data_IF_999073456634
#
_entry.id   IF_999073456634
#
_cell.length_a   1.000
_cell.length_b   1.000
_cell.length_c   1.000
_cell.angle_alpha   90.00
_cell.angle_beta   90.00
_cell.angle_gamma   90.00
#
_symmetry.space_group_name_H-M   'P 1'
#
loop_
_entity.id
_entity.type
_entity.pdbx_description
1 polymer ?
#
# COMPACT_ATOMS: atom_id res chain seq x y z
N UNK A 1 -15.36 -0.90 14.89
CA UNK A 1 -14.52 -0.17 14.32
C UNK A 1 -13.71 -1.22 13.18
N UNK A 2 -13.54 -0.51 12.13
CA UNK A 2 -12.62 -1.11 10.84
C UNK A 2 -11.63 -1.91 11.51
N UNK A 3 -11.08 -3.29 11.16
CA UNK A 3 -10.14 -4.01 11.61
C UNK A 3 -8.92 -3.60 10.52
N UNK A 4 -9.62 -3.04 9.52
CA UNK A 4 -8.72 -2.71 8.34
C UNK A 4 -8.34 -1.27 8.33
N UNK A 5 -7.36 -0.77 7.86
CA UNK A 5 -6.52 0.70 8.08
C UNK A 5 -5.82 1.19 7.18
N UNK A 6 -5.44 2.21 6.54
CA UNK A 6 -4.37 2.43 5.81
C UNK A 6 -3.33 2.67 6.69
N UNK A 7 -2.44 2.29 6.44
CA UNK A 7 -1.03 1.84 6.99
C UNK A 7 0.36 2.29 5.79
N UNK A 8 1.48 3.27 6.20
CA UNK A 8 2.53 3.30 5.68
C UNK A 8 3.14 1.91 5.12
N UNK A 9 3.49 1.77 3.98
CA UNK A 9 4.81 0.91 3.77
C UNK A 9 5.97 0.51 4.60
N UNK A 10 6.70 -0.05 4.59
CA UNK A 10 8.30 -0.38 5.20
C UNK A 10 9.02 0.70 4.52
N UNK A 11 8.88 0.63 3.14
CA UNK A 11 9.96 1.32 2.41
C UNK A 11 9.50 2.78 3.18
N UNK A 12 8.35 3.29 2.87
CA UNK A 12 7.95 4.83 3.51
C UNK A 12 8.17 5.29 5.30
N UNK A 13 8.21 4.03 6.01
CA UNK A 13 8.68 4.00 7.48
C UNK A 13 10.18 4.15 7.29
N UNK A 14 10.89 3.78 6.78
CA UNK A 14 12.67 3.69 6.37
C UNK A 14 13.02 4.26 6.05
N UNK A 15 12.49 5.47 5.72
CA UNK A 15 12.51 6.64 4.44
C UNK A 15 12.55 7.61 5.50
N UNK A 16 11.12 7.61 5.99
CA UNK A 16 11.17 8.73 7.75
C UNK A 16 12.19 8.23 8.81
N UNK A 17 12.92 7.26 9.00
CA UNK A 17 13.57 6.70 9.86
C UNK A 17 14.67 7.29 9.46
N UNK A 18 15.52 7.23 8.10
CA UNK A 18 16.68 7.48 7.61
C UNK A 18 16.47 9.21 7.41
N UNK A 19 15.40 9.98 7.13
CA UNK A 19 15.57 11.04 7.55
C UNK A 19 15.46 11.73 9.12
N UNK A 20 15.42 11.03 9.73
CA UNK A 20 15.21 11.50 11.50
C UNK A 20 16.62 11.20 11.68
N UNK A 21 17.33 10.22 11.27
CA UNK A 21 18.46 9.85 11.75
C UNK A 21 19.75 10.97 11.31
N UNK A 22 19.35 11.12 9.52
CA UNK A 22 20.17 12.15 8.76
C UNK A 22 19.99 13.48 9.74
N UNK A 23 18.81 13.77 10.40
CA UNK A 23 18.55 15.57 10.89
C UNK A 23 19.22 15.78 12.28
N UNK A 24 19.19 14.81 12.97
CA UNK A 24 19.87 14.37 14.37
C UNK A 24 21.15 13.57 14.35
N UNK A 25 21.56 13.03 13.75
CA UNK A 25 23.10 12.56 13.77
C UNK A 25 23.49 12.58 12.44
N UNK A 26 24.04 13.57 12.00
CA UNK A 26 24.37 13.83 10.58
C UNK A 26 25.67 12.83 10.19
N UNK A 27 26.34 12.44 11.39
CA UNK A 27 27.68 10.82 11.41
C UNK A 27 27.03 9.87 11.07
N UNK A 28 25.81 9.80 11.21
CA UNK A 28 24.96 8.03 11.22
C UNK A 28 25.60 7.43 10.25
N UNK A 29 25.27 7.94 9.01
CA UNK A 29 25.83 7.79 7.49
C UNK A 29 27.03 7.82 7.48
N UNK A 30 27.87 8.68 7.89
CA UNK A 30 29.47 8.37 7.65
C UNK A 30 30.10 8.25 6.13
N UNK A 31 29.13 8.54 4.86
CA UNK A 31 29.17 8.62 3.88
C UNK A 31 28.38 7.83 2.66
N UNK A 32 27.45 6.96 3.90
CA UNK A 32 26.33 6.30 3.09
C UNK A 32 25.13 6.85 2.41
N UNK A 33 24.78 6.37 1.00
CA UNK A 33 24.34 7.42 0.46
C UNK A 33 22.30 6.84 1.19
N UNK A 34 21.42 8.37 1.07
CA UNK A 34 20.29 7.48 1.80
C UNK A 34 19.33 6.34 1.12
N UNK A 35 19.86 6.49 -0.17
CA UNK A 35 19.35 4.93 -0.29
C UNK A 35 19.51 3.97 0.43
N UNK A 36 21.02 3.75 0.76
CA UNK A 36 21.83 2.66 1.00
C UNK A 36 21.12 2.50 2.50
N UNK A 37 20.87 3.59 3.26
CA UNK A 37 20.31 3.54 4.45
C UNK A 37 18.76 3.21 5.07
N UNK A 38 17.67 3.56 3.59
CA UNK A 38 16.21 3.36 3.43
C UNK A 38 16.48 1.30 3.34
N UNK A 39 16.92 1.44 2.32
CA UNK A 39 17.12 -0.53 2.09
C UNK A 39 17.64 -1.59 3.59
N UNK A 40 18.84 -1.06 4.31
CA UNK A 40 19.47 -1.33 5.76
C UNK A 40 18.13 -1.08 6.25
N UNK A 41 17.27 -0.19 6.55
CA UNK A 41 16.37 0.09 7.38
C UNK A 41 15.45 -0.95 6.98
N UNK A 42 14.79 -1.12 6.43
CA UNK A 42 13.88 -1.95 5.45
C UNK A 42 14.09 -3.31 5.54
N UNK A 43 15.20 -3.49 5.44
CA UNK A 43 15.64 -5.15 5.36
C UNK A 43 15.71 -5.57 7.11
N UNK A 44 15.93 -4.50 8.10
CA UNK A 44 15.39 -4.75 9.73
C UNK A 44 13.75 -4.75 9.86
N UNK A 45 13.08 -3.94 9.25
CA UNK A 45 11.60 -4.48 9.31
C UNK A 45 10.79 -5.34 8.82
N UNK A 46 11.68 -5.58 7.59
CA UNK A 46 11.23 -7.26 6.81
C UNK A 46 12.04 -8.23 7.78
N UNK A 47 12.78 -8.45 8.46
CA UNK A 47 13.15 -9.62 9.09
C UNK A 47 14.36 -10.54 8.16
N UNK A 48 15.38 -9.45 7.24
CA UNK A 48 16.09 -9.66 6.65
C UNK A 48 17.57 -9.06 7.22
N UNK A 49 17.59 -8.71 8.36
CA UNK A 49 18.65 -8.25 9.10
C UNK A 49 18.98 -8.98 10.45
N UNK A 50 20.39 -9.19 10.82
CA UNK A 50 20.85 -9.54 12.11
C UNK A 50 20.04 -8.55 13.49
N UNK A 51 19.87 -7.35 13.00
CA UNK A 51 19.57 -6.34 13.57
C UNK A 51 17.38 -6.59 13.41
N UNK A 52 16.98 -6.51 14.91
CA UNK A 52 15.54 -6.54 15.32
C UNK A 52 15.33 -5.27 15.33
N UNK A 53 13.84 -5.21 15.02
CA UNK A 53 13.10 -3.72 14.95
C UNK A 53 13.30 -3.20 16.72
N UNK A 54 13.24 -4.21 17.57
CA UNK A 54 13.52 -3.35 18.59
C UNK A 54 14.46 -2.88 19.01
N UNK A 55 15.89 -3.54 18.42
CA UNK A 55 16.96 -2.90 18.21
C UNK A 55 17.08 -1.79 17.94
N UNK A 56 16.65 -1.47 16.73
CA UNK A 56 16.74 0.18 16.01
C UNK A 56 15.55 0.88 16.38
N UNK A 57 14.55 0.89 17.04
CA UNK A 57 13.87 1.64 18.12
C UNK A 57 14.82 2.06 19.57
N UNK A 58 15.52 0.79 19.74
CA UNK A 58 16.12 1.07 21.18
C UNK A 58 17.30 2.04 21.50
N UNK A 59 17.93 2.02 19.86
CA UNK A 59 19.17 3.06 19.31
C UNK A 59 18.66 4.56 19.12
N UNK A 60 17.49 4.83 18.86
CA UNK A 60 16.78 5.45 18.40
C UNK A 60 16.38 6.53 19.58
N UNK A 61 15.75 5.56 20.53
CA UNK A 61 15.56 6.56 22.66
C UNK A 61 16.74 6.65 23.01
N UNK A 62 17.82 5.87 22.53
CA UNK A 62 19.24 6.52 23.27
C UNK A 62 20.17 7.43 22.33
N UNK A 63 19.55 8.06 21.07
CA UNK A 63 20.09 9.25 20.54
C UNK A 63 19.59 10.52 21.23
N UNK A 64 18.25 10.96 22.18
CA UNK A 64 17.93 11.70 22.87
C UNK A 64 16.55 11.47 22.99
N UNK A 65 15.93 12.90 23.61
CA UNK A 65 14.41 12.95 23.94
C UNK A 65 13.58 13.48 22.36
N UNK A 66 14.81 14.00 21.85
CA UNK A 66 13.76 14.28 20.62
C UNK A 66 13.51 13.00 19.46
N UNK A 67 14.25 12.26 19.27
CA UNK A 67 14.18 10.89 18.61
C UNK A 67 13.13 9.71 19.18
N UNK A 68 13.77 10.15 20.83
CA UNK A 68 12.47 9.26 21.64
C UNK A 68 11.11 9.06 21.06
N UNK A 69 10.99 10.46 21.19
CA UNK A 69 9.05 10.79 20.95
C UNK A 69 9.18 10.27 19.18
N UNK A 70 9.83 10.24 18.37
CA UNK A 70 10.12 9.68 16.69
C UNK A 70 9.81 8.62 16.78
N UNK A 71 10.85 7.98 17.83
CA UNK A 71 10.71 6.15 17.85
C UNK A 71 9.37 5.88 18.61
N UNK A 72 8.61 6.32 19.80
CA UNK A 72 7.28 5.96 19.50
C UNK A 72 6.55 5.75 18.81
N UNK A 73 6.50 7.08 17.76
CA UNK A 73 5.79 7.29 16.64
C UNK A 73 6.11 6.15 15.29
N UNK A 74 7.21 5.87 15.18
CA UNK A 74 7.56 4.70 14.28
C UNK A 74 6.90 3.45 14.70
N UNK A 75 7.99 3.37 16.23
CA UNK A 75 6.85 1.77 16.58
C UNK A 75 5.19 1.36 16.58
N UNK A 76 4.14 2.82 17.02
CA UNK A 76 3.17 2.24 16.28
C UNK A 76 3.06 2.04 15.16
N UNK A 77 3.41 2.63 13.97
CA UNK A 77 3.78 2.91 12.95
C UNK A 77 3.77 1.36 12.50
N UNK A 78 4.57 0.80 13.12
CA UNK A 78 5.25 -0.41 12.94
C UNK A 78 4.52 -1.70 13.35
N UNK A 79 3.72 -1.10 14.39
CA UNK A 79 2.63 -2.54 15.13
C UNK A 79 1.47 -2.01 14.11
N UNK A 80 1.51 -1.03 13.51
CA UNK A 80 0.13 -1.01 12.88
C UNK A 80 -0.06 -1.70 11.68
N UNK A 81 1.45 -1.55 10.91
CA UNK A 81 1.85 -2.00 9.85
C UNK A 81 1.76 -4.34 10.13
N UNK A 82 2.18 -4.23 10.76
CA UNK A 82 2.36 -5.59 11.19
C UNK A 82 0.61 -6.04 11.29
N UNK A 83 -0.17 -5.34 12.33
CA UNK A 83 -1.44 -6.05 12.57
C UNK A 83 -2.43 -5.87 11.15
N UNK A 84 -2.02 -4.79 10.38
CA UNK A 84 -2.50 -4.88 8.74
C UNK A 84 -2.28 -6.22 7.80
N UNK A 85 -0.95 -6.48 8.11
CA UNK A 85 -0.30 -7.51 7.34
C UNK A 85 -1.03 -8.87 7.41
N UNK A 86 -1.08 -9.23 9.00
CA UNK A 86 -1.68 -10.51 9.79
C UNK A 86 -3.12 -10.65 9.22
N UNK A 87 -3.97 -9.58 8.61
CA UNK A 87 -5.44 -9.71 7.51
C UNK A 87 -5.30 -9.86 6.47
N UNK A 88 -3.94 -9.66 5.82
CA UNK A 88 -3.57 -10.42 4.45
C UNK A 88 -3.80 -12.15 4.23
N UNK A 89 -3.87 -12.51 5.51
CA UNK A 89 -4.51 -14.21 5.92
C UNK A 89 -5.78 -14.53 5.16
N UNK A 90 -6.81 -13.59 5.69
CA UNK A 90 -8.41 -13.80 5.27
C UNK A 90 -8.88 -12.70 4.29
N UNK A 91 -9.36 -13.48 3.65
CA UNK A 91 -10.30 -12.65 2.35
C UNK A 91 -11.36 -11.50 3.29
N UNK A 92 -10.93 -10.33 2.73
CA UNK A 92 -12.55 -9.31 3.29
C UNK A 92 -13.68 -10.04 3.47
N UNK A 93 -14.62 -9.35 3.76
CA UNK A 93 -15.68 -9.97 4.22
C UNK A 93 -16.98 -9.04 4.47
N UNK A 94 -16.93 -7.79 3.94
CA UNK A 94 -18.10 -6.56 4.50
C UNK A 94 -18.71 -6.19 3.48
N UNK A 95 -19.67 -6.75 2.71
CA UNK A 95 -20.51 -6.42 1.84
C UNK A 95 -21.92 -5.43 2.02
N UNK A 96 -22.07 -3.95 1.48
CA UNK A 96 -23.54 -3.82 1.71
C UNK A 96 -23.93 -3.36 0.50
N UNK A 97 -25.45 -3.21 0.54
CA UNK A 97 -26.43 -2.76 -0.12
C UNK A 97 -26.72 -0.98 0.05
N UNK A 98 -25.34 -0.61 0.63
CA UNK A 98 -25.30 1.16 0.30
C UNK A 98 -25.14 1.36 -1.06
N UNK A 99 -26.03 2.75 -1.49
CA UNK A 99 -25.74 3.04 -2.77
C UNK A 99 -25.20 4.74 -2.26
N UNK A 100 -24.01 5.36 -2.66
CA UNK A 100 -23.31 6.25 -2.73
C UNK A 100 -23.89 7.06 -3.68
N UNK A 101 -24.08 8.46 -3.52
CA UNK A 101 -24.00 9.31 -4.81
C UNK A 101 -22.41 9.71 -5.34
N UNK A 102 -21.99 8.92 -6.43
CA UNK A 102 -20.86 9.57 -7.04
C UNK A 102 -20.76 10.77 -7.89
N UNK A 103 -20.00 11.63 -7.69
CA UNK A 103 -19.28 12.52 -8.56
C UNK A 103 -19.08 11.82 -9.62
N UNK A 104 -19.22 12.34 -11.08
CA UNK A 104 -18.82 11.34 -12.06
C UNK A 104 -17.28 12.20 -12.73
N UNK A 105 -16.47 11.43 -13.14
CA UNK A 105 -15.29 11.50 -13.51
C UNK A 105 -15.25 12.11 -15.28
N UNK A 106 -15.45 12.97 -15.95
CA UNK A 106 -15.77 13.35 -17.22
C UNK A 106 -14.35 13.92 -17.91
N UNK A 107 -13.86 12.86 -18.71
CA UNK A 107 -12.61 13.20 -19.40
C UNK A 107 -12.67 13.47 -20.86
N UNK A 108 -13.89 13.70 -21.12
CA UNK A 108 -14.70 13.37 -22.68
C UNK A 108 -14.81 12.52 -23.17
N UNK A 109 -14.45 11.33 -22.58
CA UNK A 109 -14.78 9.83 -23.18
C UNK A 109 -16.28 9.56 -23.14
N UNK A 110 -16.83 8.59 -24.02
CA UNK A 110 -18.28 8.68 -23.94
C UNK A 110 -18.65 7.97 -22.59
N UNK A 111 -17.81 7.30 -21.63
CA UNK A 111 -18.13 6.41 -20.89
C UNK A 111 -17.87 7.68 -19.52
N UNK A 112 -18.38 8.09 -19.00
CA UNK A 112 -17.95 8.57 -17.90
C UNK A 112 -17.58 7.96 -16.34
N UNK A 113 -16.73 8.41 -15.26
CA UNK A 113 -16.05 6.98 -14.81
C UNK A 113 -16.94 7.51 -12.80
N UNK A 114 -17.56 6.52 -12.51
CA UNK A 114 -17.34 7.19 -10.80
C UNK A 114 -16.11 7.67 -10.53
N UNK A 115 -16.28 8.57 -9.75
CA UNK A 115 -15.11 9.26 -9.15
C UNK A 115 -15.49 8.95 -7.37
N UNK A 116 -14.11 8.45 -7.15
CA UNK A 116 -13.98 7.69 -5.30
C UNK A 116 -12.96 7.91 -5.01
N UNK A 117 -12.82 8.73 -4.25
CA UNK A 117 -11.90 9.44 -3.37
C UNK A 117 -11.59 9.01 -1.91
N UNK A 118 -10.21 9.28 -1.40
CA UNK A 118 -10.37 8.54 -0.19
C UNK A 118 -11.16 8.56 0.93
N UNK A 119 -12.11 9.22 0.97
CA UNK A 119 -13.17 9.72 2.13
C UNK A 119 -13.88 8.49 1.82
N UNK A 120 -14.44 8.55 0.27
CA UNK A 120 -15.30 7.45 0.17
C UNK A 120 -15.41 5.85 0.03
N UNK A 121 -13.75 5.84 -0.41
CA UNK A 121 -13.41 4.57 0.09
C UNK A 121 -13.01 4.23 1.39
N UNK A 122 -12.61 4.80 2.25
CA UNK A 122 -12.49 4.49 3.45
C UNK A 122 -14.11 4.68 4.38
N UNK A 123 -14.78 5.10 3.68
CA UNK A 123 -16.77 4.61 4.01
C UNK A 123 -17.01 3.70 3.65
N UNK A 124 -16.66 3.43 2.70
CA UNK A 124 -17.02 1.82 1.88
C UNK A 124 -16.07 0.65 2.50
N UNK A 125 -14.81 0.96 2.61
CA UNK A 125 -14.12 -0.09 3.55
C UNK A 125 -15.03 -0.30 4.84
N UNK A 126 -15.47 0.64 5.34
CA UNK A 126 -15.87 0.75 7.26
C UNK A 126 -17.56 -0.09 7.01
N UNK A 127 -18.32 0.24 5.95
CA UNK A 127 -19.61 0.08 5.77
C UNK A 127 -19.68 -1.76 5.27
N UNK A 128 -18.97 -1.44 4.16
CA UNK A 128 -19.05 -2.84 3.33
C UNK A 128 -18.79 -2.24 1.79
N UNK A 129 -18.17 -3.01 0.78
CA UNK A 129 -18.35 -2.40 -0.32
C UNK A 129 -19.73 -2.68 -0.73
N UNK A 130 -20.24 -2.03 -1.99
CA UNK A 130 -21.29 -2.47 -2.14
C UNK A 130 -21.14 -2.95 -3.97
N UNK A 131 -21.78 -3.93 -4.64
CA UNK A 131 -21.92 -4.63 -5.70
C UNK A 131 -21.39 -3.47 -6.93
N UNK A 132 -20.41 -3.82 -7.46
CA UNK A 132 -19.50 -3.43 -8.67
C UNK A 132 -19.24 -1.58 -8.08
N UNK A 133 -19.03 -1.65 -6.86
CA UNK A 133 -18.43 -0.36 -6.38
C UNK A 133 -17.27 0.15 -7.50
N UNK A 134 -15.98 -0.77 -7.33
CA UNK A 134 -15.16 -0.39 -8.34
C UNK A 134 -15.07 -0.23 -9.64
N UNK A 135 -16.14 -1.63 -10.00
CA UNK A 135 -15.96 -1.28 -11.29
C UNK A 135 -16.55 0.31 -12.04
N UNK A 136 -15.36 0.37 -13.53
CA UNK A 136 -16.06 1.38 -14.07
C UNK A 136 -16.12 3.10 -13.11
N UNK A 137 -15.14 3.03 -12.54
CA UNK A 137 -14.45 4.04 -11.64
C UNK A 137 -13.28 4.90 -11.51
N UNK A 138 -13.48 5.83 -11.60
CA UNK A 138 -11.81 6.88 -11.52
C UNK A 138 -11.55 7.18 -9.85
N UNK A 139 -10.35 6.59 -9.68
CA UNK A 139 -9.72 6.56 -7.99
C UNK A 139 -8.49 7.52 -8.48
N UNK A 140 -8.16 9.05 -7.29
CA UNK A 140 -7.54 9.96 -7.55
C UNK A 140 -6.57 9.25 -6.09
N UNK A 141 -5.38 9.71 -6.41
CA UNK A 141 -4.54 9.65 -4.84
C UNK A 141 -5.19 8.82 -3.76
N UNK A 142 -5.81 7.64 -3.55
CA UNK A 142 -6.72 6.76 -3.05
C UNK A 142 -5.39 5.41 -2.47
N UNK A 143 -5.44 5.47 -1.31
CA UNK A 143 -4.75 4.05 -0.51
C UNK A 143 -5.46 2.98 -0.56
N UNK A 144 -5.66 2.32 -1.28
CA UNK A 144 -6.15 1.05 -1.10
C UNK A 144 -5.65 -0.13 0.02
N UNK A 145 -6.22 -0.29 1.32
CA UNK A 145 -5.86 -0.98 2.44
C UNK A 145 -6.10 -2.66 2.79
N UNK A 146 -7.68 -2.53 1.75
CA UNK A 146 -8.38 -3.89 1.54
C UNK A 146 -9.18 -3.74 0.23
N UNK A 147 -9.36 -4.84 -0.22
CA UNK A 147 -10.04 -5.10 -1.20
C UNK A 147 -10.56 -6.95 -1.37
N UNK A 148 -12.20 -6.92 -1.48
CA UNK A 148 -12.43 -7.88 -1.37
C UNK A 148 -11.80 -8.90 -2.92
N UNK A 149 -11.94 -10.05 -2.66
CA UNK A 149 -11.56 -11.42 -3.35
C UNK A 149 -12.05 -11.04 -4.32
N UNK A 150 -11.89 -11.24 -5.65
CA UNK A 150 -12.58 -11.07 -6.89
C UNK A 150 -13.19 -9.63 -7.40
N UNK A 151 -12.03 -8.84 -6.30
CA UNK A 151 -13.08 -7.44 -7.13
C UNK A 151 -13.15 -7.44 -8.37
N UNK A 152 -13.98 -6.57 -8.96
CA UNK A 152 -14.26 -6.31 -10.73
C UNK A 152 -13.90 -4.85 -10.31
N UNK A 153 -12.66 -4.74 -11.08
CA UNK A 153 -11.99 -3.52 -11.05
C UNK A 153 -12.14 -3.06 -12.91
N UNK A 154 -12.87 -3.75 -13.30
CA UNK A 154 -13.30 -3.57 -14.94
C UNK A 154 -13.54 -2.20 -15.59
N UNK A 155 -12.91 -1.46 -16.64
CA UNK A 155 -12.73 -0.32 -17.40
C UNK A 155 -12.06 0.59 -15.89
N UNK A 156 -11.77 0.84 -14.91
CA UNK A 156 -11.40 1.61 -13.95
C UNK A 156 -9.73 2.34 -14.03
N UNK A 157 -9.82 3.34 -13.91
CA UNK A 157 -8.57 4.41 -13.49
C UNK A 157 -8.01 4.01 -12.50
N UNK A 158 -7.11 4.32 -12.37
CA UNK A 158 -6.29 4.40 -11.34
C UNK A 158 -4.79 5.80 -11.55
N UNK A 159 -5.09 6.76 -10.35
CA UNK A 159 -3.60 7.71 -10.59
C UNK A 159 -3.47 8.12 -9.22
N UNK A 160 -2.29 8.02 -9.58
CA UNK A 160 -1.18 8.61 -8.31
C UNK A 160 -1.68 7.34 -6.64
N UNK A 161 -2.84 6.36 -7.64
CA UNK A 161 -2.91 5.48 -6.08
C UNK A 161 -1.90 4.47 -5.42
N UNK A 162 -2.24 3.94 -4.40
CA UNK A 162 -1.20 3.60 -3.27
C UNK A 162 -1.92 1.92 -2.98
N UNK A 163 -1.78 1.28 -3.34
CA UNK A 163 -2.12 -0.37 -2.67
C UNK A 163 -1.02 -0.50 -1.61
N UNK A 164 -1.62 -0.43 -0.73
CA UNK A 164 -1.04 -1.08 1.00
C UNK A 164 -1.62 -2.25 1.51
N UNK A 165 -0.03 -2.84 1.68
CA UNK A 165 -0.37 -3.68 2.67
C UNK A 165 -1.89 -4.81 2.33
N UNK A 166 -2.19 -4.66 0.89
CA UNK A 166 -3.60 -5.05 0.33
C UNK A 166 -3.68 -6.76 0.06
N UNK A 167 -4.53 -7.26 0.48
CA UNK A 167 -4.76 -8.55 -0.49
C UNK A 167 -5.51 -8.42 -1.63
N UNK A 168 -4.91 -9.09 -2.77
CA UNK A 168 -5.35 -8.68 -4.47
C UNK A 168 -5.72 -10.29 -4.41
N UNK A 169 -6.36 -10.68 -4.21
CA UNK A 169 -6.86 -12.25 -5.20
C UNK A 169 -8.02 -12.32 -5.86
N UNK A 170 -7.85 -12.70 -7.38
CA UNK A 170 -8.59 -13.05 -7.99
C UNK A 170 -9.21 -11.81 -8.73
N UNK A 171 -8.68 -10.65 -8.49
CA UNK A 171 -8.96 -9.33 -8.85
C UNK A 171 -9.14 -9.12 -10.43
N UNK A 172 -10.20 -8.70 -11.11
CA UNK A 172 -10.38 -8.41 -13.09
C UNK A 172 -9.89 -6.73 -12.82
N UNK A 173 -8.91 -6.51 -13.18
CA UNK A 173 -8.23 -5.73 -14.31
C UNK A 173 -8.38 -5.36 -15.66
N UNK A 174 -9.18 -6.50 -16.15
CA UNK A 174 -9.54 -5.83 -18.01
C UNK A 174 -9.99 -4.77 -18.10
N UNK A 175 -9.23 -3.97 -18.82
CA UNK A 175 -9.58 -2.41 -19.56
C UNK A 175 -9.01 -1.65 -18.46
N UNK A 176 -8.79 -1.80 -17.39
CA UNK A 176 -8.57 -1.13 -16.38
C UNK A 176 -7.02 0.01 -16.92
N UNK A 177 -6.69 1.09 -15.97
CA UNK A 177 -5.65 1.90 -16.36
C UNK A 177 -5.38 2.37 -15.12
N UNK A 178 -3.98 2.01 -15.24
CA UNK A 178 -2.88 1.87 -13.96
C UNK A 178 -1.91 3.48 -14.13
N UNK A 179 -2.22 4.84 -13.82
CA UNK A 179 -1.04 5.34 -14.08
C UNK A 179 -0.57 5.76 -12.22
N UNK A 180 0.72 6.10 -12.87
CA UNK A 180 1.58 6.51 -10.99
C UNK A 180 1.49 6.03 -9.96
N UNK A 181 1.01 5.07 -10.27
CA UNK A 181 0.40 3.95 -8.75
C UNK A 181 1.40 2.98 -8.21
N UNK A 182 1.17 2.81 -6.78
CA UNK A 182 2.30 1.56 -6.42
C UNK A 182 1.88 0.76 -5.82
N UNK A 183 2.48 -0.18 -5.66
CA UNK A 183 2.00 -1.76 -4.51
C UNK A 183 2.73 -2.08 -3.68
N UNK A 184 2.58 -1.38 -2.48
CA UNK A 184 3.93 -2.29 -1.48
C UNK A 184 2.73 -3.17 -0.22
N UNK A 185 3.84 -3.97 -0.09
CA UNK A 185 3.41 -5.28 0.82
C UNK A 185 2.76 -5.88 0.70
N UNK A 186 2.05 -5.78 -0.82
CA UNK A 186 0.36 -6.84 -1.03
C UNK A 186 0.73 -8.21 -1.19
N UNK A 187 -0.28 -8.88 -1.38
CA UNK A 187 -0.53 -10.35 -1.28
C UNK A 187 -1.15 -10.74 -2.78
N UNK A 188 -0.82 -10.48 -3.60
CA UNK A 188 -1.20 -10.23 -4.95
C UNK A 188 -1.10 -12.04 -5.79
N UNK A 189 -2.41 -12.74 -6.22
CA UNK A 189 -2.90 -14.13 -6.08
C UNK A 189 -3.83 -14.06 -7.48
N UNK A 190 -3.56 -15.37 -8.47
CA UNK A 190 -5.09 -14.94 -9.71
C UNK A 190 -5.29 -14.01 -10.16
N UNK A 191 -4.51 -12.38 -10.42
CA UNK A 191 -5.23 -11.35 -11.28
C UNK A 191 -5.15 -11.61 -12.44
N UNK A 192 -6.31 -11.14 -13.12
CA UNK A 192 -6.48 -10.82 -14.34
C UNK A 192 -6.47 -9.40 -14.93
N UNK A 193 -5.41 -9.60 -16.08
CA UNK A 193 -4.91 -8.18 -16.85
C UNK A 193 -5.26 -8.44 -18.09
N UNK A 194 -6.26 -7.89 -18.96
CA UNK A 194 -6.35 -8.34 -20.53
C UNK A 194 -5.77 -7.03 -21.05
N UNK A 195 -4.87 -6.93 -22.61
CA UNK A 195 -4.70 -6.52 -22.75
C UNK A 195 -5.35 -4.73 -23.05
N UNK A 196 -4.50 -3.92 -22.72
CA UNK A 196 -4.73 -2.77 -23.79
C UNK A 196 -3.64 -2.18 -24.65
N UNK A 197 -3.31 -1.46 -25.58
CA UNK A 197 -2.31 -1.37 -26.73
C UNK A 197 -1.65 -0.18 -26.13
N UNK A 198 -0.22 -0.33 -25.45
CA UNK A 198 0.68 0.40 -25.54
C UNK A 198 0.12 1.47 -24.76
N UNK A 199 1.11 1.93 -23.36
CA UNK A 199 1.51 2.72 -22.47
C UNK A 199 1.24 3.14 -21.45
N UNK A 200 1.73 1.82 -20.28
CA UNK A 200 1.76 2.23 -19.04
C UNK A 200 3.17 1.31 -18.86
N UNK A 201 4.47 1.86 -18.26
CA UNK A 201 6.03 1.55 -17.68
C UNK A 201 4.99 1.33 -16.79
N UNK A 202 4.80 0.36 -16.01
CA UNK A 202 5.02 0.04 -14.72
C UNK A 202 5.69 -1.54 -14.53
N UNK A 203 7.02 -1.49 -14.06
CA UNK A 203 7.96 -1.80 -13.39
C UNK A 203 6.95 -2.42 -12.16
N UNK A 204 6.36 -3.93 -12.59
CA UNK A 204 6.51 -4.79 -11.87
C UNK A 204 7.71 -5.43 -10.73
N UNK A 205 8.32 -4.39 -10.46
CA UNK A 205 9.73 -5.25 -10.36
C UNK A 205 9.81 -5.20 -9.03
N UNK A 206 8.60 -5.14 -8.12
CA UNK A 206 8.89 -5.59 -6.89
C UNK A 206 8.40 -6.77 -6.17
N UNK A 207 7.57 -7.61 -6.92
CA UNK A 207 6.29 -8.17 -6.08
C UNK A 207 6.47 -9.68 -7.02
N UNK A 208 6.35 -9.64 -8.59
CA UNK A 208 6.41 -10.79 -9.39
C UNK A 208 7.65 -11.54 -8.57
N UNK A 209 9.00 -11.33 -8.54
CA UNK A 209 9.97 -12.04 -7.81
C UNK A 209 9.56 -13.01 -7.22
N UNK A 210 8.64 -12.28 -6.02
CA UNK A 210 7.97 -13.16 -4.65
C UNK A 210 7.06 -14.03 -5.13
N UNK A 211 6.44 -14.37 -6.18
CA UNK A 211 5.39 -14.95 -6.12
C UNK A 211 5.55 -16.12 -7.12
N UNK A 212 6.87 -15.90 -8.11
CA UNK A 212 7.22 -16.85 -8.82
C UNK A 212 8.25 -18.02 -7.98
N UNK A 213 9.26 -17.42 -7.66
CA UNK A 213 9.93 -18.02 -6.54
C UNK A 213 9.75 -19.21 -5.46
N UNK A 214 8.36 -18.44 -4.94
CA UNK A 214 7.44 -19.79 -3.60
C UNK A 214 6.92 -20.63 -4.28
N UNK A 215 6.99 -21.38 -5.26
CA UNK A 215 6.21 -22.50 -6.39
C UNK A 215 7.41 -23.60 -6.61
N UNK A 216 8.95 -23.55 -6.71
CA UNK A 216 9.78 -24.09 -6.89
C UNK A 216 11.11 -24.23 -5.25
N UNK A 217 10.45 -24.53 -4.11
CA UNK A 217 11.15 -25.59 -2.89
C UNK A 217 10.24 -26.49 -2.99
#
# INVERSE_FOLDING_TARGET
MSDYKAVRSTVEISRRIACYLDMFDPQYFNGMSQARAVRNINDILQGRSEWTVETLLGELRQKGPALAVKAEQISQEIQDFQAQRELLKKPYKRFSDIEYDYKMHDDGSPYPLKMIDQRLYDQAAQDGFPPRFFRESYFDNVTFYCLPDVADLYRSEFHGCTFAVCRINGADFQSARIYNSTFHSCRIQNVFFATSPLRILILVTAILLSSYLMNHV
#
